data_IF_711185341105
#
_entry.id   IF_711185341105
#
_cell.length_a   1.000
_cell.length_b   1.000
_cell.length_c   1.000
_cell.angle_alpha   90.00
_cell.angle_beta   90.00
_cell.angle_gamma   90.00
#
_symmetry.space_group_name_H-M   'P 1'
#
loop_
_entity.id
_entity.type
_entity.pdbx_description
1 polymer ?
#
# COMPACT_ATOMS: atom_id res chain seq x y z
N UNK A 1 -39.67 32.32 -28.32
CA UNK A 1 -38.24 31.96 -27.94
C UNK A 1 -38.35 30.49 -28.18
N UNK A 2 -37.97 30.29 -29.10
CA UNK A 2 -37.95 28.89 -29.03
C UNK A 2 -36.70 28.45 -28.02
N UNK A 3 -37.16 27.58 -27.35
CA UNK A 3 -36.36 27.11 -26.07
C UNK A 3 -35.22 26.14 -26.98
N UNK A 4 -34.32 26.87 -27.10
CA UNK A 4 -33.23 25.94 -28.05
C UNK A 4 -32.42 25.37 -26.45
N UNK A 5 -33.22 24.23 -26.11
CA UNK A 5 -32.85 23.11 -25.01
C UNK A 5 -31.12 23.38 -25.19
N UNK A 6 -30.15 23.81 -23.94
CA UNK A 6 -28.79 23.38 -24.28
C UNK A 6 -28.36 22.07 -24.14
N UNK A 7 -27.90 21.11 -25.41
CA UNK A 7 -27.59 19.97 -25.26
C UNK A 7 -26.31 19.83 -24.65
N UNK A 8 -26.66 20.03 -23.15
CA UNK A 8 -25.00 19.86 -22.66
C UNK A 8 -25.22 18.34 -22.33
N UNK A 9 -24.03 18.25 -23.37
CA UNK A 9 -23.48 16.49 -23.77
C UNK A 9 -22.81 16.28 -22.45
N UNK A 10 -22.10 15.53 -21.78
CA UNK A 10 -21.24 14.80 -20.65
C UNK A 10 -20.09 14.46 -21.30
N UNK A 11 -18.81 15.76 -21.83
CA UNK A 11 -17.79 15.18 -22.45
C UNK A 11 -16.76 14.72 -21.36
N UNK A 12 -16.39 13.57 -21.29
CA UNK A 12 -15.35 12.82 -20.71
C UNK A 12 -14.13 12.73 -20.77
N UNK A 13 -13.40 13.19 -19.74
CA UNK A 13 -11.62 13.12 -20.11
C UNK A 13 -10.97 11.86 -20.09
N UNK A 14 -10.73 11.37 -21.37
CA UNK A 14 -10.07 10.14 -21.78
C UNK A 14 -8.49 9.90 -21.00
N UNK A 15 -7.73 11.06 -20.71
CA UNK A 15 -7.02 10.76 -19.93
C UNK A 15 -7.28 10.89 -18.87
N UNK A 16 -7.96 10.60 -17.80
CA UNK A 16 -8.28 10.37 -16.40
C UNK A 16 -9.23 8.84 -16.79
N UNK A 17 -10.45 9.08 -17.57
CA UNK A 17 -11.13 7.85 -17.28
C UNK A 17 -11.00 7.10 -18.52
N UNK A 18 -9.99 7.13 -19.18
CA UNK A 18 -9.26 6.30 -20.35
C UNK A 18 -9.24 5.10 -19.81
N UNK A 19 -9.68 3.84 -20.19
CA UNK A 19 -9.29 2.41 -20.41
C UNK A 19 -7.81 2.02 -19.57
N UNK A 20 -7.10 2.36 -20.76
CA UNK A 20 -5.28 2.74 -20.79
C UNK A 20 -4.85 2.92 -18.75
N UNK A 21 -5.56 4.04 -18.82
CA UNK A 21 -5.29 4.89 -17.04
C UNK A 21 -5.80 4.15 -16.07
N UNK A 22 -7.05 3.54 -16.37
CA UNK A 22 -7.93 2.67 -14.87
C UNK A 22 -6.66 1.47 -15.33
N UNK A 23 -6.75 1.08 -16.10
CA UNK A 23 -5.96 -0.66 -16.10
C UNK A 23 -4.69 -0.26 -15.61
N UNK A 24 -3.72 0.87 -15.84
CA UNK A 24 -2.43 0.94 -15.77
C UNK A 24 -2.78 0.67 -14.10
N UNK A 25 -3.20 2.47 -13.42
CA UNK A 25 -3.61 2.29 -11.80
C UNK A 25 -4.07 1.04 -11.00
N UNK A 26 -5.17 -0.03 -11.97
CA UNK A 26 -4.75 -1.33 -10.92
C UNK A 26 -4.35 -2.22 -10.69
N UNK A 27 -3.51 -2.42 -12.36
CA UNK A 27 -2.50 -3.17 -12.14
C UNK A 27 -1.24 -2.53 -10.86
N UNK A 28 -0.87 -1.23 -11.09
CA UNK A 28 -0.35 -0.73 -10.14
C UNK A 28 -0.57 -1.23 -8.73
N UNK A 29 -1.31 -1.04 -8.22
CA UNK A 29 -1.86 -0.90 -7.02
C UNK A 29 -2.50 -2.38 -6.47
N UNK A 30 -2.33 -3.53 -7.89
CA UNK A 30 -2.01 -5.29 -7.65
C UNK A 30 -1.37 -5.58 -7.36
N UNK A 31 0.06 -5.25 -7.82
CA UNK A 31 1.90 -5.34 -8.03
C UNK A 31 2.30 -4.48 -6.62
N UNK A 32 1.66 -3.86 -6.25
CA UNK A 32 2.31 -3.09 -5.06
C UNK A 32 1.40 -4.17 -3.38
N UNK A 33 0.33 -4.45 -3.45
CA UNK A 33 -0.29 -5.55 -2.94
C UNK A 33 0.36 -6.69 -2.95
N UNK A 34 0.71 -7.53 -4.56
CA UNK A 34 1.19 -8.82 -4.17
C UNK A 34 2.89 -8.51 -3.53
N UNK A 35 3.57 -7.33 -3.93
CA UNK A 35 4.98 -6.76 -3.65
C UNK A 35 5.09 -6.96 -1.80
N UNK A 36 4.06 -6.54 -1.38
CA UNK A 36 3.77 -6.42 -0.08
C UNK A 36 3.49 -7.47 1.13
N UNK A 37 2.86 -8.51 0.36
CA UNK A 37 2.59 -9.86 0.52
C UNK A 37 4.06 -10.53 0.67
N UNK A 38 4.83 -10.63 -0.42
CA UNK A 38 6.11 -11.51 -0.74
C UNK A 38 7.28 -11.04 -0.17
N UNK A 39 7.49 -9.49 0.06
CA UNK A 39 8.66 -8.81 0.74
C UNK A 39 8.30 -7.81 0.88
N UNK A 40 8.17 -7.86 2.90
CA UNK A 40 7.40 -6.86 3.65
C UNK A 40 8.42 -5.67 3.56
N UNK A 41 9.53 -5.58 3.22
CA UNK A 41 10.62 -4.91 3.47
C UNK A 41 10.97 -3.74 2.27
N UNK A 42 10.18 -4.17 0.94
CA UNK A 42 10.24 -3.36 -0.25
C UNK A 42 9.30 -2.36 -0.28
N UNK A 43 7.84 -3.32 0.43
CA UNK A 43 7.12 -2.38 0.54
C UNK A 43 6.51 -0.48 0.74
N UNK A 44 7.53 0.00 1.75
CA UNK A 44 8.23 0.82 1.68
C UNK A 44 8.52 1.58 0.63
N UNK A 45 9.71 1.14 -0.38
CA UNK A 45 9.57 1.81 -1.54
C UNK A 45 8.74 1.77 -2.46
N UNK A 46 7.67 0.46 -2.67
CA UNK A 46 6.90 0.70 -3.64
C UNK A 46 5.47 1.41 -3.19
N UNK A 47 5.34 1.57 -1.95
CA UNK A 47 4.06 2.55 -1.24
C UNK A 47 4.55 3.88 -1.86
N UNK A 48 6.09 4.41 -2.00
CA UNK A 48 6.55 5.99 -2.31
C UNK A 48 5.86 6.19 -3.86
N UNK A 49 6.09 5.54 -4.74
CA UNK A 49 5.75 5.43 -6.00
C UNK A 49 4.34 5.39 -6.62
N UNK A 50 3.45 4.63 -5.43
CA UNK A 50 2.23 4.49 -5.44
C UNK A 50 1.28 5.84 -4.98
N UNK A 51 1.91 6.53 -3.89
CA UNK A 51 1.72 7.66 -3.54
C UNK A 51 1.74 8.91 -4.26
N UNK A 52 3.22 8.96 -4.73
CA UNK A 52 3.26 9.99 -5.77
C UNK A 52 2.56 9.81 -6.93
N UNK A 53 2.38 8.99 -8.09
CA UNK A 53 1.05 8.53 -8.73
C UNK A 53 -0.30 9.19 -8.44
N UNK A 54 -0.74 8.77 -7.38
CA UNK A 54 -2.13 8.66 -6.86
C UNK A 54 -2.03 10.52 -6.44
N UNK A 55 -1.09 11.20 -5.68
CA UNK A 55 -1.00 12.45 -5.56
C UNK A 55 -1.11 13.59 -7.07
N UNK A 56 -0.38 12.84 -7.42
CA UNK A 56 -0.52 13.47 -9.35
C UNK A 56 -1.48 13.48 -9.96
N UNK A 57 -1.69 12.42 -9.96
CA UNK A 57 -3.91 12.42 -10.07
C UNK A 57 -4.33 13.46 -9.61
N UNK A 58 -4.39 13.87 -8.18
CA UNK A 58 -5.41 14.19 -7.83
C UNK A 58 -4.96 15.57 -8.20
N UNK A 59 -3.99 16.03 -7.83
CA UNK A 59 -2.99 17.61 -8.71
C UNK A 59 -3.75 17.25 -9.39
N UNK A 60 -3.40 16.55 -10.99
CA UNK A 60 -3.93 16.76 -12.31
C UNK A 60 -5.31 16.83 -12.25
N UNK A 61 -6.00 16.03 -11.49
CA UNK A 61 -7.74 16.07 -11.43
C UNK A 61 -8.25 18.24 -10.85
N UNK A 62 -7.45 18.59 -9.94
CA UNK A 62 -7.75 19.75 -9.28
C UNK A 62 -7.38 20.90 -10.41
N UNK A 63 -6.15 20.72 -10.83
CA UNK A 63 -6.06 21.65 -12.25
C UNK A 63 -6.99 21.65 -13.28
N UNK A 64 -7.43 20.28 -13.57
CA UNK A 64 -8.58 19.98 -14.79
C UNK A 64 -9.64 20.83 -14.33
N UNK A 65 -9.71 20.40 -12.64
CA UNK A 65 -11.22 20.86 -12.18
C UNK A 65 -11.01 22.54 -12.48
N UNK A 66 -9.80 23.31 -12.14
CA UNK A 66 -9.93 24.78 -12.23
C UNK A 66 -9.61 25.15 -13.95
N UNK A 67 -9.13 24.38 -14.28
CA UNK A 67 -8.92 25.19 -16.06
C UNK A 67 -9.91 24.44 -17.12
N UNK A 68 -10.24 23.59 -17.06
CA UNK A 68 -11.63 22.85 -17.94
C UNK A 68 -12.78 22.65 -17.03
N UNK A 69 -13.89 22.33 -18.01
CA UNK A 69 -14.93 21.61 -17.37
C UNK A 69 -14.59 19.89 -16.63
N UNK A 70 -14.32 19.51 -15.41
CA UNK A 70 -13.88 18.24 -15.09
C UNK A 70 -15.64 17.75 -15.15
N UNK A 71 -16.33 16.62 -15.81
CA UNK A 71 -17.43 15.37 -15.36
C UNK A 71 -17.67 15.21 -13.80
N UNK A 72 -18.54 15.52 -13.69
CA UNK A 72 -18.65 14.90 -12.12
C UNK A 72 -18.56 13.16 -11.84
N UNK A 73 -18.53 12.39 -13.40
CA UNK A 73 -17.96 10.89 -13.38
C UNK A 73 -16.26 10.74 -13.18
N UNK A 74 -15.78 11.78 -14.12
CA UNK A 74 -14.56 11.86 -13.86
C UNK A 74 -14.35 11.85 -12.29
N UNK A 75 -14.80 12.85 -11.61
CA UNK A 75 -14.52 13.23 -9.99
C UNK A 75 -14.48 12.17 -9.66
N UNK A 76 -15.71 10.99 -9.79
CA UNK A 76 -16.11 10.25 -9.14
C UNK A 76 -15.03 9.02 -8.97
N UNK A 77 -14.70 8.77 -10.65
CA UNK A 77 -13.77 7.44 -10.69
C UNK A 77 -12.30 8.07 -9.80
N UNK A 78 -11.96 9.09 -10.12
CA UNK A 78 -10.85 9.42 -9.60
C UNK A 78 -10.79 9.53 -7.90
N UNK A 79 -11.90 9.95 -7.55
CA UNK A 79 -11.96 9.69 -5.83
C UNK A 79 -12.26 7.79 -5.42
N UNK A 80 -12.70 7.14 -6.31
CA UNK A 80 -12.61 5.59 -5.89
C UNK A 80 -11.35 5.25 -6.39
N UNK A 81 -10.60 5.73 -7.36
CA UNK A 81 -9.32 5.45 -7.38
C UNK A 81 -8.27 5.10 -6.19
N UNK A 82 -8.24 6.76 -5.78
CA UNK A 82 -7.41 7.09 -4.87
C UNK A 82 -7.98 6.60 -3.67
N UNK A 83 -9.23 6.26 -3.04
CA UNK A 83 -9.95 5.36 -2.32
C UNK A 83 -9.29 4.14 -2.15
N UNK A 84 -9.20 3.64 -3.62
CA UNK A 84 -8.32 2.21 -3.01
C UNK A 84 -6.90 2.39 -2.69
N UNK A 85 -6.45 3.03 -3.57
CA UNK A 85 -4.87 3.05 -2.66
C UNK A 85 -4.80 3.99 -0.98
N UNK A 86 -5.59 4.44 -0.38
CA UNK A 86 -6.08 5.14 0.82
C UNK A 86 -6.32 3.55 1.74
N UNK A 87 -7.08 2.67 1.08
CA UNK A 87 -7.20 1.25 1.45
C UNK A 87 -6.28 0.72 1.91
N UNK A 88 -5.67 0.45 0.76
CA UNK A 88 -4.28 -0.07 0.85
C UNK A 88 -3.13 0.45 1.74
N UNK A 89 -2.82 1.40 1.54
CA UNK A 89 -1.92 2.55 2.97
C UNK A 89 -2.55 1.96 4.37
N UNK A 90 -3.82 1.98 4.59
CA UNK A 90 -4.23 1.42 5.85
C UNK A 90 -4.18 -0.07 6.56
N UNK A 91 -4.58 -0.91 5.42
CA UNK A 91 -3.94 -2.28 5.52
C UNK A 91 -2.78 -2.71 5.68
N UNK A 92 -1.58 -2.26 4.58
CA UNK A 92 -0.35 -2.01 5.37
C UNK A 92 0.59 -1.50 6.02
N UNK A 93 -0.10 -0.46 6.60
CA UNK A 93 -0.20 0.25 7.93
C UNK A 93 0.36 -0.93 9.38
N UNK A 94 -0.28 -2.01 9.21
CA UNK A 94 -0.71 -2.91 10.30
C UNK A 94 0.25 -3.86 10.51
N UNK A 95 1.78 -3.70 9.33
CA UNK A 95 2.79 -4.68 9.43
C UNK A 95 4.05 -3.83 10.34
N UNK A 96 3.48 -3.07 11.02
CA UNK A 96 5.00 -2.84 11.86
C UNK A 96 5.62 -3.95 12.67
N UNK A 97 6.94 -4.12 12.46
CA UNK A 97 7.63 -4.94 13.19
C UNK A 97 7.86 -4.38 14.49
N UNK A 98 6.86 -5.72 15.60
CA UNK A 98 7.03 -4.90 16.91
C UNK A 98 8.20 -5.57 17.37
N UNK A 99 9.43 -5.10 17.99
CA UNK A 99 10.15 -5.48 18.95
C UNK A 99 11.27 -5.57 18.40
N UNK A 100 12.27 -5.11 17.26
CA UNK A 100 13.92 -5.10 17.17
C UNK A 100 14.48 -3.98 18.05
N UNK A 101 13.93 -4.14 19.68
CA UNK A 101 14.99 -3.30 20.90
C UNK A 101 15.86 -3.97 21.16
N UNK A 102 16.63 -4.62 20.27
CA UNK A 102 18.17 -4.72 20.79
C UNK A 102 18.96 -3.31 20.59
N UNK A 103 19.28 -3.14 21.62
CA UNK A 103 19.93 -1.99 21.95
C UNK A 103 21.68 -2.49 21.64
N UNK A 104 22.26 -1.84 20.68
CA UNK A 104 23.66 -1.97 19.98
C UNK A 104 23.58 -1.64 18.35
N UNK A 105 23.56 0.15 18.19
CA UNK A 105 24.29 0.39 16.93
C UNK A 105 22.76 -0.07 16.12
N UNK A 106 21.76 0.40 16.33
CA UNK A 106 20.55 1.16 15.08
C UNK A 106 21.29 2.77 15.04
N UNK A 107 21.52 2.63 13.71
CA UNK A 107 22.44 3.70 12.99
C UNK A 107 21.24 4.65 12.65
N UNK A 108 21.35 5.95 12.40
CA UNK A 108 20.45 7.03 12.41
C UNK A 108 19.00 6.59 11.17
N UNK A 109 19.62 5.56 10.66
CA UNK A 109 18.60 5.35 9.57
C UNK A 109 17.44 5.27 9.69
N UNK A 110 16.87 4.70 10.47
CA UNK A 110 15.67 4.32 10.94
C UNK A 110 14.51 5.18 11.18
N UNK A 111 14.71 6.74 11.63
CA UNK A 111 13.86 7.62 11.34
C UNK A 111 13.32 7.72 10.14
N UNK A 112 11.99 7.12 9.44
CA UNK A 112 11.48 6.70 8.50
C UNK A 112 11.65 8.26 8.04
N UNK A 113 12.14 7.81 6.64
CA UNK A 113 12.66 9.19 5.42
C UNK A 113 11.48 10.27 5.67
N UNK A 114 11.95 11.33 6.30
CA UNK A 114 10.88 12.36 6.17
C UNK A 114 10.28 13.00 4.92
N UNK A 115 10.83 12.58 3.37
CA UNK A 115 10.24 12.25 2.27
C UNK A 115 9.10 12.15 2.34
N UNK A 116 8.99 10.31 2.76
CA UNK A 116 7.27 9.37 2.63
C UNK A 116 6.62 10.22 3.59
N UNK A 117 6.93 10.09 4.95
CA UNK A 117 5.54 11.54 5.38
C UNK A 117 5.41 12.19 4.93
N UNK A 118 6.32 13.07 4.57
CA UNK A 118 5.67 13.95 3.90
C UNK A 118 4.31 13.91 2.32
N UNK A 119 5.05 13.03 2.00
CA UNK A 119 4.25 12.62 0.95
C UNK A 119 3.22 11.95 0.94
N UNK A 120 3.54 11.13 2.18
CA UNK A 120 1.73 10.70 2.78
C UNK A 120 0.61 11.76 3.26
N UNK A 121 1.27 12.64 3.90
CA UNK A 121 0.53 14.02 4.60
C UNK A 121 0.23 14.53 3.18
N UNK A 122 0.66 14.69 2.30
CA UNK A 122 0.27 15.89 1.27
C UNK A 122 -1.06 14.89 0.50
N UNK A 123 -0.51 13.51 0.36
CA UNK A 123 -1.59 12.68 -0.64
C UNK A 123 -2.93 12.55 0.55
N UNK A 124 -2.91 12.37 1.68
CA UNK A 124 -3.94 12.35 2.31
C UNK A 124 -4.86 13.58 2.60
N UNK A 125 -3.95 15.10 2.53
CA UNK A 125 -4.63 16.15 2.77
C UNK A 125 -5.44 16.50 1.30
N UNK A 126 -4.84 16.28 -0.12
CA UNK A 126 -4.73 16.05 -1.07
C UNK A 126 -6.48 15.41 -1.47
N UNK A 127 -6.75 13.97 -0.85
CA UNK A 127 -7.22 13.28 -1.09
C UNK A 127 -8.82 13.43 -0.32
N UNK A 128 -8.78 14.10 1.30
CA UNK A 128 -9.63 14.87 1.97
C UNK A 128 -10.34 15.95 1.35
N UNK A 129 -9.08 16.76 1.18
CA UNK A 129 -10.00 18.46 0.20
C UNK A 129 -10.65 17.76 -1.04
N UNK A 130 -10.09 16.77 -1.84
CA UNK A 130 -11.48 16.26 -3.27
C UNK A 130 -12.32 15.56 -2.76
N UNK A 131 -12.21 14.48 -1.85
CA UNK A 131 -13.64 14.16 -1.22
C UNK A 131 -14.45 15.37 -0.93
N UNK A 132 -14.04 15.79 0.07
CA UNK A 132 -14.72 17.12 0.88
C UNK A 132 -15.63 17.96 -0.14
N UNK A 133 -14.74 18.53 -1.47
CA UNK A 133 -14.71 19.41 -2.52
C UNK A 133 -15.81 18.98 -3.44
N UNK A 134 -16.06 17.40 -3.75
CA UNK A 134 -16.51 16.97 -4.58
C UNK A 134 -17.64 16.38 -4.02
N UNK A 135 -18.26 15.85 -2.85
CA UNK A 135 -19.77 15.18 -2.05
C UNK A 135 -19.86 16.85 -1.64
N UNK A 136 -19.36 17.92 -1.47
CA UNK A 136 -20.24 19.52 -0.68
C UNK A 136 -21.24 19.50 -1.72
N UNK A 137 -21.26 19.27 -2.97
CA UNK A 137 -22.26 20.10 -4.24
C UNK A 137 -22.08 19.60 -5.05
N UNK A 138 -22.62 18.01 -5.29
CA UNK A 138 -22.30 17.06 -6.54
C UNK A 138 -23.15 17.50 -7.65
N UNK A 139 -23.99 18.45 -7.31
CA UNK A 139 -25.05 18.66 -8.44
C UNK A 139 -24.54 19.72 -9.31
N UNK A 140 -23.56 20.67 -8.75
CA UNK A 140 -22.99 21.91 -9.72
C UNK A 140 -21.36 21.38 -10.13
N UNK A 141 -20.23 20.33 -9.40
CA UNK A 141 -19.95 19.60 -9.87
C UNK A 141 -19.28 20.23 -11.57
N UNK A 142 -17.20 20.70 -11.09
CA UNK A 142 -17.14 20.79 -12.73
C UNK A 142 -17.54 21.82 -13.90
N UNK A 143 -19.04 22.32 -13.49
CA UNK A 143 -19.79 22.91 -14.22
C UNK A 143 -19.60 24.59 -13.88
N UNK A 144 -19.65 25.25 -15.21
CA UNK A 144 -19.01 26.70 -15.03
C UNK A 144 -19.93 27.30 -16.17
N UNK A 145 -20.02 28.61 -16.00
CA UNK A 145 -20.72 29.68 -16.97
C UNK A 145 -22.13 29.36 -17.12
N UNK A 146 -22.69 29.09 -18.39
CA UNK A 146 -24.09 28.53 -18.70
C UNK A 146 -24.43 27.44 -18.31
N UNK A 147 -23.10 26.55 -18.46
CA UNK A 147 -23.45 25.07 -18.46
C UNK A 147 -24.06 24.57 -16.53
N UNK A 148 -24.28 25.74 -15.77
CA UNK A 148 -24.20 25.55 -14.30
C UNK A 148 -25.77 25.53 -14.18
N UNK A 149 -26.98 25.79 -15.46
CA UNK A 149 -28.31 25.70 -15.39
C UNK A 149 -28.50 24.39 -16.06
N UNK A 150 -27.51 23.51 -16.46
CA UNK A 150 -27.62 22.14 -16.57
C UNK A 150 -28.15 21.01 -15.85
N UNK A 151 -28.88 20.09 -16.02
CA UNK A 151 -29.38 19.02 -15.16
C UNK A 151 -28.38 17.71 -15.66
N UNK A 152 -27.04 17.86 -15.89
CA UNK A 152 -26.63 16.61 -16.49
C UNK A 152 -26.14 16.14 -15.82
N UNK A 153 -25.50 16.43 -14.24
CA UNK A 153 -25.09 15.56 -13.15
C UNK A 153 -25.88 14.90 -12.43
N UNK A 154 -27.32 15.49 -12.46
CA UNK A 154 -28.35 14.59 -11.82
C UNK A 154 -28.90 13.05 -12.81
N UNK A 155 -28.61 12.85 -13.70
CA UNK A 155 -28.07 11.53 -15.21
C UNK A 155 -27.13 11.41 -14.29
N UNK A 156 -26.39 11.09 -13.58
CA UNK A 156 -25.31 10.54 -13.58
C UNK A 156 -25.29 9.26 -12.50
N UNK A 157 -25.30 8.56 -12.79
CA UNK A 157 -25.33 6.82 -11.63
C UNK A 157 -24.22 6.32 -11.61
N UNK A 158 -24.29 6.28 -10.05
CA UNK A 158 -23.24 5.92 -8.88
C UNK A 158 -23.67 4.01 -8.89
N UNK A 159 -23.04 3.08 -9.43
CA UNK A 159 -23.39 2.06 -9.13
C UNK A 159 -22.45 1.24 -8.09
N UNK A 160 -22.87 1.57 -7.00
CA UNK A 160 -22.56 0.38 -5.85
C UNK A 160 -23.13 -0.61 -6.12
N UNK A 161 -23.90 -1.02 -4.76
CA UNK A 161 -24.75 -2.50 -4.72
C UNK A 161 -25.99 -2.55 -5.35
N UNK A 162 -26.44 -1.04 -5.09
CA UNK A 162 -28.07 -0.33 -5.94
C UNK A 162 -27.18 0.56 -6.56
N UNK A 163 -28.13 0.61 -7.13
CA UNK A 163 -27.77 2.25 -8.83
C UNK A 163 -28.51 3.50 -7.66
N UNK A 164 -27.14 4.47 -7.22
CA UNK A 164 -27.86 5.74 -6.77
C UNK A 164 -27.20 6.96 -7.27
N UNK A 165 -27.71 7.91 -6.88
CA UNK A 165 -27.41 9.51 -7.41
C UNK A 165 -26.65 10.00 -6.33
N UNK A 166 -25.63 9.91 -6.57
CA UNK A 166 -24.81 11.51 -6.03
C UNK A 166 -25.43 12.41 -5.63
N UNK A 167 -26.19 13.10 -6.23
CA UNK A 167 -26.77 14.26 -6.04
C UNK A 167 -28.23 14.21 -4.79
N UNK A 168 -28.34 12.71 -4.42
CA UNK A 168 -29.21 12.51 -3.69
C UNK A 168 -28.83 12.71 -1.92
N UNK A 169 -29.63 13.43 -1.56
CA UNK A 169 -29.03 14.11 -0.26
C UNK A 169 -28.36 13.06 1.19
N UNK A 170 -29.52 11.73 1.00
CA UNK A 170 -28.71 10.75 2.15
C UNK A 170 -27.48 9.86 1.77
N UNK A 171 -27.48 10.28 0.34
CA UNK A 171 -26.09 9.65 -0.33
C UNK A 171 -25.10 10.64 -0.07
N UNK A 172 -24.84 11.42 -0.39
CA UNK A 172 -24.32 12.68 -0.09
C UNK A 172 -23.24 12.67 1.65
N UNK A 173 -24.73 12.58 1.97
CA UNK A 173 -24.42 12.55 3.80
C UNK A 173 -23.36 11.35 4.26
N UNK A 174 -23.38 10.30 3.62
CA UNK A 174 -23.12 9.18 4.10
C UNK A 174 -21.46 9.21 3.12
N UNK A 175 -21.37 9.58 2.00
CA UNK A 175 -20.03 9.57 1.17
C UNK A 175 -19.57 10.79 2.40
N UNK A 176 -19.83 11.99 2.87
CA UNK A 176 -19.03 12.78 3.33
C UNK A 176 -18.78 12.63 5.12
N UNK A 177 -19.65 11.58 5.55
CA UNK A 177 -19.18 11.15 6.61
C UNK A 177 -18.38 9.86 6.57
N UNK A 178 -17.95 9.26 5.75
CA UNK A 178 -17.21 7.84 5.53
C UNK A 178 -15.92 8.72 4.84
N UNK A 179 -15.82 9.70 4.56
CA UNK A 179 -14.88 10.35 3.86
C UNK A 179 -13.84 11.44 4.68
N UNK A 180 -14.84 11.60 5.97
CA UNK A 180 -14.27 12.47 7.19
C UNK A 180 -13.72 11.20 8.10
N UNK A 181 -14.55 9.88 8.16
CA UNK A 181 -13.95 8.84 8.97
C UNK A 181 -13.02 8.21 8.42
N UNK A 182 -12.52 8.16 6.80
CA UNK A 182 -11.25 7.99 6.41
C UNK A 182 -10.15 8.90 6.86
N UNK A 183 -10.54 10.15 6.63
CA UNK A 183 -9.47 11.10 6.79
C UNK A 183 -9.15 11.32 7.91
N UNK A 184 -9.64 11.28 8.96
CA UNK A 184 -9.39 11.21 10.44
C UNK A 184 -8.81 10.39 10.79
N UNK A 185 -9.05 9.51 10.44
CA UNK A 185 -7.88 8.05 10.45
C UNK A 185 -7.03 7.74 9.76
N UNK A 186 -7.03 8.71 8.52
CA UNK A 186 -5.18 8.91 7.73
C UNK A 186 -4.52 9.35 8.50
N UNK A 187 -5.22 10.86 8.74
CA UNK A 187 -4.05 11.73 10.08
C UNK A 187 -3.65 10.68 10.92
N UNK A 188 -4.63 10.47 11.34
CA UNK A 188 -3.99 9.49 12.84
C UNK A 188 -3.32 8.75 12.50
N UNK A 189 -3.07 7.91 11.63
CA UNK A 189 -2.07 6.82 11.26
C UNK A 189 -0.78 8.17 10.43
N UNK A 190 -0.36 9.07 10.53
CA UNK A 190 0.77 9.82 10.14
C UNK A 190 1.36 9.76 11.19
N UNK A 191 0.16 10.49 12.34
CA UNK A 191 1.03 10.92 13.68
C UNK A 191 1.14 9.78 14.82
N UNK A 192 0.48 8.78 14.80
CA UNK A 192 0.43 7.71 15.95
C UNK A 192 0.74 6.35 15.15
N UNK A 193 1.64 5.49 15.51
CA UNK A 193 1.76 4.11 14.48
C UNK A 193 0.53 3.29 15.27
N UNK A 194 0.14 3.01 13.67
CA UNK A 194 -0.96 2.33 14.05
C UNK A 194 -1.59 1.19 14.59
N UNK A 195 -0.04 0.76 15.77
CA UNK A 195 -0.43 -0.58 16.68
C UNK A 195 -0.91 0.48 17.77
N UNK A 196 -0.30 2.04 18.28
CA UNK A 196 -0.83 2.30 19.33
C UNK A 196 -2.06 2.82 19.19
N UNK A 197 -2.76 3.14 18.14
CA UNK A 197 -3.95 3.13 18.07
C UNK A 197 -4.99 2.03 17.75
N UNK A 198 -4.43 1.45 16.94
CA UNK A 198 -5.16 -0.57 17.78
C UNK A 198 -5.30 -0.93 18.84
N UNK A 199 -3.92 -0.70 20.09
CA UNK A 199 -4.16 -0.91 21.38
C UNK A 199 -5.00 -0.16 21.90
N UNK A 200 -5.19 1.41 21.63
CA UNK A 200 -6.05 2.11 22.59
C UNK A 200 -7.33 1.44 22.20
N UNK A 201 -8.19 1.49 20.55
CA UNK A 201 -9.09 1.05 20.42
C UNK A 201 -9.18 0.05 21.06
N UNK A 202 -8.67 -1.17 20.74
CA UNK A 202 -8.94 -2.92 21.32
C UNK A 202 -8.72 -3.06 23.15
N UNK A 203 -8.18 -1.71 23.77
CA UNK A 203 -8.54 -1.76 25.03
C UNK A 203 -9.89 -2.06 25.70
N UNK A 204 -10.61 -0.83 25.40
CA UNK A 204 -11.94 -1.56 25.64
C UNK A 204 -12.75 -3.14 25.47
N UNK A 205 -12.67 -3.40 24.50
CA UNK A 205 -12.90 -5.22 24.12
C UNK A 205 -12.05 -5.82 25.36
N UNK A 206 -10.96 -5.64 25.43
CA UNK A 206 -9.89 -6.40 26.09
C UNK A 206 -10.28 -6.64 27.84
N UNK A 207 -10.99 -5.31 28.02
CA UNK A 207 -11.55 -5.08 29.70
C UNK A 207 -12.32 -5.61 29.50
N UNK A 208 -13.19 -6.30 28.83
CA UNK A 208 -14.91 -6.80 29.07
C UNK A 208 -14.17 -7.84 28.53
N UNK A 209 -13.37 -8.48 28.26
CA UNK A 209 -12.84 -10.28 28.09
C UNK A 209 -12.62 -10.75 29.65
N UNK A 210 -11.58 -9.48 30.30
CA UNK A 210 -11.04 -9.85 31.50
C UNK A 210 -12.12 -9.81 32.46
N UNK A 211 -13.35 -9.59 32.71
CA UNK A 211 -14.30 -9.45 33.70
C UNK A 211 -15.14 -10.62 33.40
N UNK A 212 -15.04 -11.17 32.40
CA UNK A 212 -16.29 -12.27 32.20
C UNK A 212 -15.09 -13.63 32.60
N UNK A 213 -14.04 -13.44 32.52
CA UNK A 213 -13.05 -14.96 32.91
C UNK A 213 -12.54 -14.82 34.33
N UNK A 214 -13.20 -14.11 35.09
CA UNK A 214 -12.58 -14.16 36.64
C UNK A 214 -13.87 -14.38 37.56
N UNK A 215 -14.69 -15.25 37.11
CA UNK A 215 -15.79 -15.94 38.10
C UNK A 215 -15.39 -17.60 38.97
N UNK A 216 -14.31 -18.14 38.19
CA UNK A 216 -14.25 -19.86 38.93
C UNK A 216 -12.92 -19.83 39.09
N UNK A 217 -12.62 -19.87 39.75
CA UNK A 217 -11.00 -19.74 40.86
C UNK A 217 -10.58 -19.34 41.71
N UNK A 218 -11.49 -19.38 42.97
CA UNK A 218 -11.13 -19.50 44.44
C UNK A 218 -11.39 -20.89 45.08
N UNK A 219 -10.44 -21.81 44.94
CA UNK A 219 -10.69 -22.93 46.36
C UNK A 219 -9.26 -23.53 45.54
N UNK A 220 -8.76 -23.32 47.08
CA UNK A 220 -6.76 -24.13 47.24
C UNK A 220 -5.85 -23.90 47.22
N UNK A 221 -5.51 -23.13 48.25
CA UNK A 221 -5.26 -23.35 49.87
C UNK A 221 -4.05 -24.90 49.54
N UNK A 222 -3.37 -24.13 50.60
CA UNK A 222 -1.78 -24.84 51.40
C UNK A 222 -1.06 -25.19 50.77
N UNK A 223 0.26 -25.23 50.93
CA UNK A 223 1.70 -25.96 50.50
C UNK A 223 3.32 -25.09 51.03
N UNK A 224 3.14 -25.40 52.16
CA UNK A 224 4.38 -24.48 52.95
C UNK A 224 5.73 -24.91 52.66
N UNK A 225 6.42 -24.64 53.37
CA UNK A 225 8.44 -25.30 53.13
C UNK A 225 9.15 -24.64 51.88
N UNK A 226 10.61 -24.16 51.78
CA UNK A 226 11.36 -23.96 52.76
C UNK A 226 12.50 -24.59 52.09
N UNK A 227 13.52 -23.60 51.52
CA UNK A 227 14.58 -24.22 52.31
C UNK A 227 15.90 -22.62 52.15
N UNK A 228 16.60 -22.56 52.89
CA UNK A 228 18.00 -21.68 52.84
C UNK A 228 18.91 -22.27 52.23
N UNK A 229 19.46 -22.29 50.98
CA UNK A 229 20.78 -22.16 51.01
C UNK A 229 21.89 -21.48 50.29
N UNK A 230 22.50 -21.14 51.36
CA UNK A 230 23.61 -19.79 51.22
C UNK A 230 24.98 -21.06 50.65
N UNK A 231 25.59 -20.43 49.48
CA UNK A 231 26.38 -21.18 48.87
C UNK A 231 27.55 -20.60 48.40
N UNK A 232 27.96 -19.46 48.67
CA UNK A 232 29.47 -19.59 48.11
C UNK A 232 30.38 -19.98 47.70
N UNK A 233 30.75 -19.94 45.97
CA UNK A 233 32.10 -20.32 45.79
C UNK A 233 32.46 -19.36 44.49
N UNK A 234 33.82 -19.05 44.68
CA UNK A 234 34.79 -18.33 43.52
C UNK A 234 35.67 -19.03 42.71
N UNK A 235 35.83 -18.73 41.46
CA UNK A 235 36.78 -19.73 40.47
C UNK A 235 36.30 -19.23 39.23
N UNK A 236 36.46 -17.51 38.57
CA UNK A 236 38.13 -17.84 37.76
C UNK A 236 38.39 -18.99 37.00
N UNK A 237 38.17 -19.13 35.94
CA UNK A 237 38.55 -19.46 34.93
C UNK A 237 38.11 -18.77 33.64
N UNK A 238 38.29 -18.23 32.70
CA UNK A 238 40.03 -18.17 31.63
C UNK A 238 39.79 -18.77 30.38
N UNK A 239 39.46 -17.57 29.60
CA UNK A 239 39.40 -18.21 28.14
C UNK A 239 38.58 -18.75 27.22
N UNK A 240 38.11 -18.45 25.76
CA UNK A 240 37.54 -18.86 25.15
C UNK A 240 36.43 -19.85 24.55
N UNK A 241 35.31 -19.22 25.21
CA UNK A 241 33.75 -19.18 24.51
C UNK A 241 33.01 -18.15 23.88
N UNK A 242 34.13 -17.99 23.01
CA UNK A 242 33.11 -16.97 22.07
C UNK A 242 32.64 -17.42 20.98
N UNK A 243 32.08 -18.68 20.80
CA UNK A 243 31.39 -19.64 19.42
C UNK A 243 30.54 -20.35 19.94
N UNK A 244 29.21 -19.97 19.52
CA UNK A 244 28.11 -20.74 19.76
C UNK A 244 27.03 -19.83 20.29
N UNK A 245 26.98 -18.62 20.73
CA UNK A 245 25.56 -18.02 20.74
C UNK A 245 25.14 -17.47 19.34
N UNK A 246 24.97 -18.43 18.26
CA UNK A 246 23.78 -18.64 17.86
C UNK A 246 22.50 -18.45 17.94
N UNK A 247 22.29 -17.74 18.99
CA UNK A 247 20.93 -17.90 19.28
C UNK A 247 20.21 -17.69 18.36
N UNK A 248 19.47 -18.83 18.45
CA UNK A 248 18.54 -19.46 16.78
C UNK A 248 17.47 -18.22 16.81
N UNK A 249 17.57 -17.28 16.45
CA UNK A 249 16.40 -16.21 16.14
C UNK A 249 15.25 -16.73 15.80
N UNK A 250 14.04 -17.75 16.70
CA UNK A 250 13.05 -18.40 16.48
C UNK A 250 12.22 -17.36 15.90
N UNK A 251 11.25 -17.41 14.85
CA UNK A 251 10.66 -16.06 14.42
C UNK A 251 10.14 -15.29 15.12
N UNK A 252 10.09 -14.44 15.07
CA UNK A 252 9.27 -13.48 16.04
C UNK A 252 7.59 -13.36 15.69
N UNK A 253 7.39 -14.14 15.94
CA UNK A 253 5.86 -15.02 15.17
C UNK A 253 5.24 -15.27 16.50
N UNK A 254 5.35 -15.11 18.03
CA UNK A 254 4.37 -15.99 19.11
C UNK A 254 3.47 -15.21 18.98
N UNK A 255 2.42 -14.42 18.30
CA UNK A 255 1.46 -13.67 19.06
C UNK A 255 0.19 -14.56 17.11
N UNK A 256 -0.15 -15.50 17.15
CA UNK A 256 -1.01 -15.85 16.06
C UNK A 256 -2.54 -15.23 16.06
N UNK A 257 -3.09 -14.64 17.28
CA UNK A 257 -3.76 -13.49 17.30
C UNK A 257 -3.48 -12.46 16.17
N UNK A 258 -2.36 -11.89 16.32
CA UNK A 258 -1.89 -10.58 15.61
C UNK A 258 -1.93 -11.02 14.16
N UNK A 259 -1.76 -12.04 13.97
CA UNK A 259 -1.01 -12.59 12.34
C UNK A 259 -2.86 -12.89 11.92
N UNK A 260 -3.86 -13.46 12.53
CA UNK A 260 -5.07 -13.57 12.29
C UNK A 260 -6.03 -11.94 11.48
N UNK A 261 -5.76 -11.06 12.74
CA UNK A 261 -5.92 -9.88 12.58
C UNK A 261 -5.47 -9.15 11.29
N UNK A 262 -3.91 -9.51 10.96
CA UNK A 262 -3.37 -8.75 10.06
C UNK A 262 -4.43 -9.34 8.24
N UNK A 263 -4.05 -10.99 8.27
CA UNK A 263 -4.50 -11.49 7.17
C UNK A 263 -6.16 -11.31 6.73
N UNK A 264 -6.68 -10.76 8.10
CA UNK A 264 -8.50 -10.38 7.79
C UNK A 264 -8.24 -9.39 7.65
N UNK A 265 -7.48 -8.18 8.13
CA UNK A 265 -7.79 -6.67 7.67
C UNK A 265 -6.78 -6.80 6.14
N UNK A 266 -5.83 -7.76 5.48
CA UNK A 266 -5.89 -7.64 4.04
C UNK A 266 -6.91 -8.53 3.06
N UNK A 267 -7.60 -9.12 3.73
CA UNK A 267 -8.41 -9.77 2.94
C UNK A 267 -9.84 -9.19 3.14
N UNK A 268 -10.18 -8.15 3.96
CA UNK A 268 -11.06 -7.64 3.76
C UNK A 268 -10.75 -6.43 2.57
N UNK A 269 -9.77 -5.89 2.57
CA UNK A 269 -9.00 -4.64 1.61
C UNK A 269 -8.91 -5.00 0.22
N UNK A 270 -8.61 -6.82 -0.18
CA UNK A 270 -8.45 -7.30 -1.61
C UNK A 270 -9.78 -7.19 -1.93
N UNK A 271 -11.22 -7.78 -1.00
CA UNK A 271 -12.15 -7.38 -1.30
C UNK A 271 -12.95 -5.97 -1.95
N UNK A 272 -12.21 -5.33 -0.87
CA UNK A 272 -13.19 -4.06 -1.11
C UNK A 272 -12.30 -3.79 -2.20
N UNK A 273 -10.79 -3.45 -2.71
CA UNK A 273 -10.33 -3.00 -3.93
C UNK A 273 -11.10 -3.73 -5.55
N UNK A 274 -11.25 -5.41 -5.10
CA UNK A 274 -12.07 -6.59 -5.86
C UNK A 274 -13.37 -5.36 -6.16
N UNK A 275 -14.35 -4.82 -5.16
CA UNK A 275 -15.73 -4.18 -5.41
C UNK A 275 -15.21 -2.82 -5.76
N UNK A 276 -14.01 -2.07 -5.51
CA UNK A 276 -14.07 -0.47 -6.09
C UNK A 276 -13.69 -0.60 -7.30
N UNK A 277 -13.01 -1.79 -8.03
CA UNK A 277 -12.98 -2.13 -9.46
C UNK A 277 -14.43 -2.11 -9.97
N UNK A 278 -15.15 -2.98 -9.54
CA UNK A 278 -16.41 -3.84 -9.89
C UNK A 278 -17.20 -1.97 -10.55
N UNK A 279 -17.23 -1.18 -8.96
CA UNK A 279 -18.17 -0.48 -8.90
C UNK A 279 -17.73 1.21 -9.81
N UNK A 280 -16.44 1.45 -10.51
CA UNK A 280 -15.79 1.74 -11.18
C UNK A 280 -16.03 1.80 -12.42
N UNK A 281 -15.76 0.42 -13.01
CA UNK A 281 -16.65 -0.01 -14.48
C UNK A 281 -17.84 0.29 -14.68
N UNK A 282 -18.74 -0.36 -13.74
CA UNK A 282 -20.46 -0.25 -14.00
C UNK A 282 -20.35 1.05 -13.71
N UNK A 283 -19.79 2.18 -13.22
CA UNK A 283 -20.56 3.22 -13.04
C UNK A 283 -19.89 3.86 -14.51
N UNK A 284 -18.94 3.52 -15.06
CA UNK A 284 -18.53 3.64 -16.10
C UNK A 284 -19.51 3.66 -17.35
N UNK A 285 -19.51 2.36 -17.56
CA UNK A 285 -20.54 1.22 -18.22
C UNK A 285 -22.10 2.28 -18.34
N UNK A 286 -22.81 2.52 -17.04
CA UNK A 286 -23.94 2.97 -17.25
C UNK A 286 -23.92 4.52 -17.97
N UNK A 287 -22.68 5.06 -17.53
CA UNK A 287 -22.67 6.54 -17.96
C UNK A 287 -22.11 7.23 -19.29
N UNK A 288 -21.39 6.52 -19.92
CA UNK A 288 -20.27 6.82 -21.06
C UNK A 288 -21.38 6.04 -22.75
N UNK A 289 -22.20 7.16 -22.73
CA UNK A 289 -23.24 7.71 -23.95
C UNK A 289 -22.47 7.41 -25.20
N UNK A 290 -21.33 7.67 -24.98
CA UNK A 290 -20.79 7.98 -26.80
C UNK A 290 -19.50 7.24 -26.75
N UNK A 291 -19.32 6.17 -25.68
CA UNK A 291 -18.08 4.87 -25.92
C UNK A 291 -16.76 5.31 -26.07
N UNK A 292 -16.84 7.01 -25.11
CA UNK A 292 -15.11 7.60 -25.79
C UNK A 292 -14.33 6.86 -25.18
N UNK A 293 -14.72 6.26 -23.39
CA UNK A 293 -13.55 5.90 -22.67
C UNK A 293 -12.91 5.04 -23.33
N UNK A 294 -13.69 3.76 -24.50
CA UNK A 294 -12.37 3.16 -24.83
C UNK A 294 -11.68 3.53 -25.51
N UNK A 295 -11.66 4.34 -25.92
CA UNK A 295 -10.16 4.91 -27.20
C UNK A 295 -9.17 5.32 -26.51
N UNK A 296 -8.00 4.82 -27.32
CA UNK A 296 -6.68 4.61 -26.35
C UNK A 296 -6.34 6.32 -26.60
N UNK A 297 -5.88 6.88 -25.77
CA UNK A 297 -5.38 8.26 -25.43
C UNK A 297 -3.21 7.92 -25.40
N UNK A 298 -2.77 9.14 -26.01
CA UNK A 298 -1.21 9.46 -25.64
C UNK A 298 -1.24 9.52 -23.85
N UNK A 299 -1.88 10.19 -23.29
CA UNK A 299 -1.64 10.03 -21.61
C UNK A 299 -2.16 8.76 -21.35
N UNK A 300 -2.72 7.38 -21.82
CA UNK A 300 -2.64 6.19 -21.73
C UNK A 300 -1.61 5.39 -21.63
N UNK A 301 -1.35 6.03 -22.56
CA UNK A 301 0.29 5.43 -23.30
C UNK A 301 1.71 5.58 -22.02
N UNK A 302 1.56 6.48 -21.90
CA UNK A 302 2.15 6.77 -20.69
C UNK A 302 1.90 6.31 -18.85
N UNK A 303 0.70 6.21 -18.55
CA UNK A 303 0.65 5.10 -17.75
C UNK A 303 0.92 4.49 -17.78
N UNK A 304 0.79 3.56 -18.99
CA UNK A 304 1.68 1.94 -19.01
C UNK A 304 2.82 2.23 -19.02
N UNK A 305 4.12 3.12 -19.20
CA UNK A 305 5.08 3.41 -19.63
C UNK A 305 5.58 3.45 -17.94
N UNK A 306 4.70 4.29 -17.13
CA UNK A 306 4.67 4.22 -15.89
C UNK A 306 5.07 2.76 -14.62
N UNK A 307 3.83 2.31 -15.38
CA UNK A 307 3.91 0.69 -14.92
C UNK A 307 5.07 -0.05 -15.10
N UNK A 308 5.70 0.16 -16.24
CA UNK A 308 6.66 -0.55 -16.56
C UNK A 308 8.10 -0.50 -15.64
N UNK A 309 8.14 0.55 -14.85
CA UNK A 309 9.25 0.96 -13.72
C UNK A 309 8.94 0.06 -12.48
N UNK A 310 7.31 0.00 -12.37
CA UNK A 310 7.14 -0.98 -11.01
C UNK A 310 6.81 -2.73 -11.44
N UNK A 311 7.33 -2.82 -12.68
CA UNK A 311 7.67 -4.30 -13.29
C UNK A 311 8.86 -4.39 -12.61
N UNK A 312 9.72 -3.43 -13.53
CA UNK A 312 11.52 -3.55 -13.36
C UNK A 312 12.15 -3.59 -12.17
N UNK A 313 11.16 -3.07 -10.90
CA UNK A 313 11.29 -2.88 -9.64
C UNK A 313 10.91 -4.44 -8.72
N UNK A 314 9.90 -5.28 -9.38
CA UNK A 314 9.53 -6.27 -8.86
C UNK A 314 10.30 -7.29 -9.38
N UNK A 315 10.81 -7.82 -10.75
CA UNK A 315 12.00 -8.60 -11.13
C UNK A 315 13.11 -8.12 -10.63
N UNK A 316 13.97 -7.20 -10.15
CA UNK A 316 14.67 -6.79 -9.74
C UNK A 316 15.02 -7.56 -8.00
N UNK A 317 13.58 -7.43 -7.40
CA UNK A 317 13.69 -7.68 -6.42
C UNK A 317 13.73 -9.09 -6.10
N UNK A 318 12.72 -10.11 -6.80
CA UNK A 318 12.69 -10.79 -7.33
C UNK A 318 14.20 -11.95 -7.61
N UNK A 319 15.07 -11.63 -8.72
CA UNK A 319 16.61 -11.62 -8.86
C UNK A 319 17.27 -12.00 -7.24
N UNK A 320 17.10 -10.66 -6.54
CA UNK A 320 18.09 -10.32 -5.24
C UNK A 320 17.47 -11.52 -4.03
N UNK A 321 15.87 -11.28 -4.04
CA UNK A 321 15.95 -12.71 -3.28
C UNK A 321 16.30 -14.19 -3.87
N UNK A 322 16.28 -14.14 -4.68
CA UNK A 322 16.85 -15.51 -5.47
C UNK A 322 18.40 -15.79 -5.21
N UNK A 323 18.83 -14.96 -5.88
CA UNK A 323 20.19 -14.70 -5.10
C UNK A 323 20.77 -15.03 -3.73
N UNK A 324 20.24 -14.75 -2.91
CA UNK A 324 20.13 -14.59 -1.49
C UNK A 324 20.05 -16.00 -0.96
N UNK A 325 19.11 -16.88 -1.50
CA UNK A 325 18.81 -17.57 -1.57
C UNK A 325 19.92 -18.93 -1.49
N UNK A 326 20.08 -18.95 -2.85
CA UNK A 326 21.24 -19.68 -3.24
C UNK A 326 22.55 -19.24 -2.52
N UNK A 327 23.19 -18.08 -1.95
CA UNK A 327 24.13 -17.70 -1.01
C UNK A 327 23.41 -18.14 0.33
N UNK A 328 22.45 -18.58 1.06
CA UNK A 328 22.46 -19.04 2.27
C UNK A 328 22.35 -20.86 1.79
N UNK A 329 21.53 -21.38 0.88
CA UNK A 329 22.17 -22.94 0.99
C UNK A 329 23.58 -23.00 0.03
N UNK A 330 24.70 -22.45 -0.14
CA UNK A 330 26.00 -22.63 -0.07
C UNK A 330 26.27 -22.45 1.09
N UNK A 331 25.85 -21.34 1.49
CA UNK A 331 26.30 -21.49 3.43
C UNK A 331 25.96 -22.57 4.21
N UNK A 332 25.47 -22.90 4.15
CA UNK A 332 24.41 -24.32 4.66
C UNK A 332 25.01 -25.25 4.49
N UNK A 333 25.41 -25.47 3.05
CA UNK A 333 26.39 -26.38 2.37
C UNK A 333 27.38 -26.93 3.36
N UNK A 334 28.53 -25.50 2.85
CA UNK A 334 29.93 -24.91 3.44
C UNK A 334 29.91 -25.71 5.35
N UNK A 335 28.76 -25.00 5.80
CA UNK A 335 28.62 -25.27 7.31
C UNK A 335 28.25 -26.94 7.84
N UNK A 336 27.69 -27.65 6.90
CA UNK A 336 27.67 -29.18 6.69
C UNK A 336 28.64 -29.64 6.74
N UNK A 337 29.96 -28.89 6.46
CA UNK A 337 31.43 -29.71 5.34
C UNK A 337 30.80 -30.45 4.04
N UNK A 338 29.41 -30.38 3.71
CA UNK A 338 29.20 -30.86 2.17
C UNK A 338 30.20 -29.70 1.48
N UNK A 339 31.38 -30.38 0.81
CA UNK A 339 31.98 -29.33 0.28
C UNK A 339 31.94 -30.56 -1.47
N UNK A 340 30.92 -30.77 -1.42
CA UNK A 340 30.82 -31.32 -3.14
C UNK A 340 30.47 -29.97 -4.02
N UNK A 341 31.34 -29.10 -4.13
CA UNK A 341 31.46 -28.26 -5.19
C UNK A 341 32.73 -28.42 -6.36
N UNK A 342 32.08 -29.98 -7.23
CA UNK A 342 32.64 -29.73 -8.24
C UNK A 342 32.64 -28.84 -9.82
N UNK A 343 33.48 -27.71 -8.99
CA UNK A 343 33.50 -26.30 -9.77
C UNK A 343 33.97 -27.26 -11.14
N UNK A 344 33.55 -27.71 -12.27
CA UNK A 344 33.74 -27.31 -13.34
C UNK A 344 34.56 -26.57 -13.96
N UNK A 345 35.89 -27.06 -13.95
CA UNK A 345 37.11 -25.97 -14.53
C UNK A 345 36.32 -25.42 -15.05
N UNK A 346 36.06 -24.32 -15.33
CA UNK A 346 36.30 -23.48 -16.63
C UNK A 346 38.18 -23.36 -16.93
N UNK A 347 38.23 -24.25 -17.76
CA UNK A 347 39.24 -24.28 -18.66
C UNK A 347 38.91 -22.69 -19.31
N UNK A 348 40.03 -21.86 -18.82
CA UNK A 348 40.07 -21.12 -19.48
C UNK A 348 41.33 -21.40 -20.43
N UNK A 349 40.35 -21.52 -21.84
CA UNK A 349 40.90 -21.63 -23.18
C UNK A 349 41.88 -20.78 -23.42
N UNK A 350 43.52 -20.94 -23.37
CA UNK A 350 44.22 -19.71 -23.75
C UNK A 350 44.18 -19.18 -25.13
N UNK A 351 43.98 -17.46 -24.19
CA UNK A 351 43.70 -16.85 -25.52
C UNK A 351 44.79 -16.83 -26.19
N UNK A 352 44.79 -16.53 -27.66
CA UNK A 352 45.81 -16.86 -28.78
C UNK A 352 46.41 -15.28 -28.38
N UNK A 353 47.89 -15.58 -28.59
CA UNK A 353 48.81 -14.46 -28.55
C UNK A 353 48.48 -13.55 -29.31
N UNK A 354 47.90 -12.21 -29.16
CA UNK A 354 47.94 -11.17 -29.83
C UNK A 354 49.14 -10.62 -30.66
N UNK A 355 48.62 -10.69 -32.01
CA UNK A 355 49.75 -10.67 -33.04
C UNK A 355 50.11 -9.33 -33.12
N UNK A 356 52.06 -9.32 -32.80
CA UNK A 356 52.40 -8.30 -32.41
C UNK A 356 52.67 -7.26 -33.74
N UNK A 357 52.20 -5.70 -33.39
CA UNK A 357 52.18 -5.11 -34.70
C UNK A 357 53.26 -4.46 -34.49
N UNK A 358 54.52 -4.91 -35.21
CA UNK A 358 55.60 -4.05 -35.36
C UNK A 358 55.70 -3.57 -36.22
N UNK A 359 54.78 -2.05 -36.33
CA UNK A 359 55.32 -1.16 -37.71
C UNK A 359 56.59 -0.25 -37.26
N UNK A 360 57.77 -0.56 -37.27
CA UNK A 360 58.59 -0.19 -37.75
C UNK A 360 58.54 1.67 -38.52
N UNK A 361 58.74 2.35 -37.84
CA UNK A 361 58.81 3.61 -38.42
C UNK A 361 60.07 3.99 -38.38
N UNK A 362 60.70 3.75 -39.18
CA UNK A 362 62.24 4.86 -39.83
C UNK A 362 62.12 6.14 -40.31
#
# INVERSE_FOLDING_TARGET
>A
MSGDGCECKLKLNPDITGVGVRVALYVQILLGWLTSFYWRDTFARNSRTAYMTATALLIASFIELTTQELSLLDGLVVSLITTMMITFALASYSVGSPGSTNNGNRGLEQIGSPTRWFMQLCFVVFWGAWGFHMWRDPAHFGLKGDAVNCETNYNVTLQLFTEVRPTDPGVRAAALSLISIGFVLAILSLFFSLEECLVFVSRPFEQCGKRCGKRNGKNGDNGDNGEIGSGRDSGKDGENQEINARGMTTPLYDKPLLQGIHVFLQAIAIATYVFLIYAIEQTINKNDVDGTTRDWSYGQTIALILLLQQFMDLCSNYIEDREKKEEEEERQANANGDTTFSHLPLALTPQPPLPRNDTGLQ
#
